data_IF_094037547674
#
_entry.id   IF_094037547674
#
_cell.length_a   1.000
_cell.length_b   1.000
_cell.length_c   1.000
_cell.angle_alpha   90.00
_cell.angle_beta   90.00
_cell.angle_gamma   90.00
#
_symmetry.space_group_name_H-M   'P 1'
#
loop_
_entity.id
_entity.type
_entity.pdbx_description
1 polymer ?
#
# COMPACT_ATOMS: atom_id res chain seq x y z
N UNK A 1 14.19 -15.17 -11.01
CA UNK A 1 13.51 -15.73 -11.42
C UNK A 1 13.64 -15.20 -13.05
N UNK A 2 14.22 -16.21 -13.79
CA UNK A 2 14.49 -15.89 -15.24
C UNK A 2 12.95 -15.97 -16.35
N UNK A 3 13.26 -14.91 -17.54
CA UNK A 3 12.19 -14.82 -17.90
C UNK A 3 11.30 -16.33 -18.62
N UNK A 4 12.07 -17.37 -18.90
CA UNK A 4 11.06 -18.17 -19.50
C UNK A 4 10.45 -19.02 -18.18
N UNK A 5 11.33 -18.93 -17.00
CA UNK A 5 10.13 -19.71 -15.50
C UNK A 5 9.03 -19.06 -15.48
N UNK A 6 9.39 -17.68 -15.78
CA UNK A 6 8.05 -16.44 -15.31
C UNK A 6 6.81 -16.92 -16.01
N UNK A 7 7.58 -16.85 -17.88
CA UNK A 7 6.50 -17.20 -18.49
C UNK A 7 5.85 -18.50 -18.23
N UNK A 8 6.36 -19.69 -18.07
CA UNK A 8 6.06 -20.87 -17.71
C UNK A 8 4.81 -21.26 -16.60
N UNK A 9 5.44 -20.46 -15.24
CA UNK A 9 5.02 -20.22 -13.89
C UNK A 9 3.38 -19.24 -14.65
N UNK A 10 3.88 -18.31 -15.26
CA UNK A 10 2.34 -17.18 -15.90
C UNK A 10 1.20 -18.33 -16.68
N UNK A 11 1.83 -19.08 -17.78
CA UNK A 11 0.72 -19.47 -18.45
C UNK A 11 0.19 -20.91 -17.63
N UNK A 12 0.52 -21.40 -16.96
CA UNK A 12 0.34 -22.30 -15.97
C UNK A 12 -1.09 -21.63 -14.81
N UNK A 13 -0.45 -20.91 -14.53
CA UNK A 13 -1.44 -19.65 -13.67
C UNK A 13 -2.92 -19.45 -14.23
N UNK A 14 -2.50 -19.00 -15.50
CA UNK A 14 -3.34 -17.74 -15.78
C UNK A 14 -4.54 -18.53 -16.66
N UNK A 15 -4.47 -19.84 -17.33
CA UNK A 15 -5.12 -20.99 -17.59
C UNK A 15 -6.28 -21.04 -16.39
N UNK A 16 -6.40 -21.29 -15.11
CA UNK A 16 -7.25 -21.23 -13.86
C UNK A 16 -8.16 -19.99 -13.57
N UNK A 17 -6.91 -18.98 -13.97
CA UNK A 17 -7.30 -17.82 -13.81
C UNK A 17 -8.38 -16.68 -14.47
N UNK A 18 -7.98 -17.16 -15.71
CA UNK A 18 -8.69 -16.46 -16.91
C UNK A 18 -10.12 -16.80 -16.94
N UNK A 19 -11.10 -17.79 -16.28
CA UNK A 19 -12.44 -17.65 -16.07
C UNK A 19 -12.99 -16.37 -15.23
N UNK A 20 -12.01 -16.26 -14.44
CA UNK A 20 -12.59 -15.46 -13.53
C UNK A 20 -12.56 -14.12 -13.93
N UNK A 21 -10.82 -13.52 -14.74
CA UNK A 21 -11.14 -12.27 -15.58
C UNK A 21 -11.86 -12.02 -16.00
N UNK A 22 -11.91 -12.75 -17.34
CA UNK A 22 -13.38 -12.86 -18.13
C UNK A 22 -14.72 -12.26 -17.39
N UNK A 23 -15.26 -13.15 -16.43
CA UNK A 23 -16.44 -12.63 -16.01
C UNK A 23 -16.40 -11.47 -15.62
N UNK A 24 -15.01 -11.14 -14.29
CA UNK A 24 -14.89 -9.56 -14.11
C UNK A 24 -15.22 -8.72 -15.09
N UNK A 25 -14.10 -8.74 -16.20
CA UNK A 25 -14.64 -7.69 -17.15
C UNK A 25 -15.50 -7.86 -18.21
N UNK A 26 -16.58 -8.44 -18.10
CA UNK A 26 -17.92 -8.50 -18.74
C UNK A 26 -17.54 -8.68 -20.48
N UNK A 27 -15.57 -9.38 -20.67
CA UNK A 27 -16.07 -9.75 -22.20
C UNK A 27 -15.42 -8.45 -22.48
N UNK A 28 -15.38 -7.19 -21.50
CA UNK A 28 -13.90 -6.31 -22.60
C UNK A 28 -12.85 -6.48 -22.45
N UNK A 29 -12.00 -6.31 -23.78
CA UNK A 29 -10.98 -7.27 -24.24
C UNK A 29 -10.04 -6.32 -23.22
N UNK A 30 -9.84 -5.04 -23.48
CA UNK A 30 -8.95 -4.05 -22.31
C UNK A 30 -9.42 -4.40 -21.10
N UNK A 31 -10.17 -4.29 -20.21
CA UNK A 31 -10.09 -5.07 -19.07
C UNK A 31 -9.87 -6.03 -18.75
N UNK A 32 -9.76 -7.40 -19.57
CA UNK A 32 -8.68 -8.68 -19.68
C UNK A 32 -7.86 -8.52 -19.26
N UNK A 33 -6.90 -8.04 -20.52
CA UNK A 33 -5.68 -7.37 -20.62
C UNK A 33 -5.05 -6.97 -19.49
N UNK A 34 -5.72 -5.83 -18.79
CA UNK A 34 -5.16 -5.35 -17.43
C UNK A 34 -5.18 -6.05 -16.04
N UNK A 35 -5.96 -7.25 -15.91
CA UNK A 35 -6.08 -8.15 -15.40
C UNK A 35 -5.01 -9.46 -15.30
N UNK A 36 -4.64 -9.45 -16.55
CA UNK A 36 -3.41 -10.67 -17.00
C UNK A 36 -2.02 -9.68 -16.65
N UNK A 37 -2.37 -8.45 -16.76
CA UNK A 37 -0.76 -7.53 -16.95
C UNK A 37 -0.49 -7.78 -15.30
N UNK A 38 -1.48 -7.46 -14.33
CA UNK A 38 -1.30 -7.53 -13.24
C UNK A 38 -0.54 -8.98 -12.07
N UNK A 39 -1.41 -9.72 -13.13
CA UNK A 39 -0.99 -11.42 -12.44
C UNK A 39 0.87 -11.13 -13.06
N UNK A 40 0.85 -11.11 -14.05
CA UNK A 40 2.64 -11.07 -14.79
C UNK A 40 3.53 -10.36 -13.46
N UNK A 41 3.24 -9.16 -13.35
CA UNK A 41 3.53 -7.99 -12.45
C UNK A 41 3.86 -8.40 -11.16
N UNK A 42 2.54 -9.46 -10.37
CA UNK A 42 2.71 -10.01 -9.10
C UNK A 42 3.68 -11.15 -9.22
N UNK A 43 3.24 -12.36 -10.34
CA UNK A 43 4.45 -13.33 -10.10
C UNK A 43 5.94 -13.06 -10.53
N UNK A 44 5.69 -11.87 -11.48
CA UNK A 44 7.34 -11.85 -11.33
C UNK A 44 8.38 -11.39 -10.13
N UNK A 45 7.04 -10.80 -8.77
CA UNK A 45 7.86 -10.48 -7.89
C UNK A 45 8.04 -11.50 -6.80
N UNK A 46 6.75 -12.34 -6.64
CA UNK A 46 6.20 -13.31 -5.41
C UNK A 46 5.76 -14.60 -6.83
N UNK A 47 7.01 -15.44 -6.93
CA UNK A 47 5.94 -16.40 -7.67
C UNK A 47 4.96 -17.55 -7.31
N UNK A 48 5.05 -17.65 -6.28
CA UNK A 48 3.78 -18.37 -5.01
C UNK A 48 3.31 -17.30 -4.80
N UNK A 49 2.58 -16.34 -5.24
CA UNK A 49 1.62 -15.40 -4.65
C UNK A 49 0.42 -16.49 -5.11
N UNK A 50 -0.68 -16.45 -3.87
CA UNK A 50 -1.98 -17.26 -4.11
C UNK A 50 -2.89 -16.82 -5.00
N UNK A 51 -3.66 -17.93 -5.56
CA UNK A 51 -4.18 -17.31 -6.38
C UNK A 51 -5.87 -16.51 -5.78
N UNK A 52 -6.08 -16.57 -4.68
CA UNK A 52 -7.40 -15.75 -4.16
C UNK A 52 -6.37 -14.34 -4.35
N UNK A 53 -5.07 -14.03 -3.73
CA UNK A 53 -4.25 -13.04 -4.10
C UNK A 53 -4.36 -12.52 -5.33
N UNK A 54 -3.95 -12.99 -6.33
CA UNK A 54 -3.79 -12.57 -7.88
C UNK A 54 -5.30 -12.42 -8.47
N UNK A 55 -6.12 -13.42 -8.00
CA UNK A 55 -8.08 -12.49 -8.50
C UNK A 55 -8.23 -11.42 -8.00
N UNK A 56 -7.70 -11.04 -6.68
CA UNK A 56 -8.30 -9.86 -6.13
C UNK A 56 -7.16 -8.72 -6.63
N UNK A 57 -6.13 -8.34 -6.78
CA UNK A 57 -5.23 -7.73 -7.73
C UNK A 57 -6.25 -7.57 -8.94
N UNK A 58 -6.00 -8.28 -9.67
CA UNK A 58 -6.70 -8.51 -10.63
C UNK A 58 -7.91 -7.66 -11.12
N UNK A 59 -8.67 -7.59 -10.07
CA UNK A 59 -10.12 -7.11 -9.53
C UNK A 59 -9.87 -5.81 -9.74
N UNK A 60 -9.40 -5.40 -8.62
CA UNK A 60 -8.59 -4.11 -8.23
C UNK A 60 -8.30 -3.32 -9.16
N UNK A 61 -7.38 -3.85 -10.05
CA UNK A 61 -6.54 -3.30 -11.57
C UNK A 61 -7.97 -2.76 -12.59
N UNK A 62 -8.50 -4.11 -12.75
CA UNK A 62 -9.60 -3.94 -13.99
C UNK A 62 -10.92 -2.63 -13.09
N UNK A 63 -10.79 -2.89 -11.89
CA UNK A 63 -11.87 -1.35 -11.39
C UNK A 63 -11.43 -0.33 -11.63
N UNK A 64 -10.00 -0.44 -11.16
CA UNK A 64 -9.36 1.14 -11.43
C UNK A 64 -8.76 1.76 -12.71
N UNK A 65 -8.90 0.69 -13.49
CA UNK A 65 -9.07 1.22 -15.33
C UNK A 65 -10.01 1.74 -15.55
N UNK A 66 -11.21 0.66 -15.11
CA UNK A 66 -12.81 1.55 -15.71
C UNK A 66 -12.89 2.79 -15.04
N UNK A 67 -12.25 3.32 -13.70
CA UNK A 67 -12.44 4.72 -12.99
C UNK A 67 -11.15 5.76 -13.42
N UNK A 68 -10.19 5.35 -14.45
CA UNK A 68 -9.27 6.36 -15.48
C UNK A 68 -10.03 6.93 -16.50
N UNK A 69 -9.74 8.03 -16.37
CA UNK A 69 -10.61 9.03 -17.29
C UNK A 69 -11.65 9.64 -17.16
N UNK A 70 -12.38 9.36 -16.09
CA UNK A 70 -13.79 9.85 -15.22
C UNK A 70 -13.07 11.15 -14.85
N UNK A 71 -13.37 12.67 -15.03
CA UNK A 71 -13.26 13.22 -14.24
C UNK A 71 -13.63 13.43 -12.91
N UNK A 72 -12.58 14.06 -12.03
CA UNK A 72 -12.89 14.33 -10.41
C UNK A 72 -14.08 15.25 -10.31
N UNK A 73 -14.54 15.75 -11.13
CA UNK A 73 -16.13 16.55 -11.65
C UNK A 73 -17.26 15.82 -11.70
N UNK A 74 -17.19 14.07 -11.55
CA UNK A 74 -18.34 13.62 -11.79
C UNK A 74 -19.76 13.92 -10.87
N UNK A 75 -19.67 15.09 -10.11
CA UNK A 75 -20.67 15.31 -8.98
C UNK A 75 -20.72 14.25 -8.22
N UNK A 76 -20.30 13.31 -7.57
CA UNK A 76 -19.63 12.77 -7.05
C UNK A 76 -18.95 12.91 -5.67
N UNK A 77 -19.49 14.04 -4.81
CA UNK A 77 -18.39 14.57 -4.04
C UNK A 77 -17.72 13.63 -3.10
N UNK A 78 -16.40 13.12 -3.34
CA UNK A 78 -15.83 12.33 -2.28
C UNK A 78 -14.78 12.96 -1.90
N UNK A 79 -14.93 13.51 -0.48
CA UNK A 79 -13.68 14.19 0.25
C UNK A 79 -12.68 13.83 -0.28
N UNK A 80 -12.00 14.67 -1.04
CA UNK A 80 -10.63 13.76 -1.62
C UNK A 80 -9.68 15.37 -0.96
N UNK A 81 -8.79 14.98 -0.09
CA UNK A 81 -7.84 15.49 0.64
C UNK A 81 -6.77 15.75 -0.47
N UNK A 82 -5.87 17.15 -1.36
CA UNK A 82 -4.89 17.52 -2.01
C UNK A 82 -3.67 17.86 -0.93
N UNK A 83 -2.60 16.96 -1.55
CA UNK A 83 -2.43 17.32 -0.70
C UNK A 83 -0.98 18.39 -1.17
N UNK A 84 -0.59 19.44 -1.16
CA UNK A 84 0.80 19.72 -1.73
C UNK A 84 1.62 19.82 -0.87
N UNK A 85 2.53 19.20 -2.09
CA UNK A 85 4.24 18.59 -1.95
C UNK A 85 4.94 19.67 -1.32
N UNK A 86 4.77 21.01 -0.70
CA UNK A 86 6.09 21.37 -0.51
C UNK A 86 6.58 20.95 0.64
N UNK A 87 8.02 20.90 0.46
CA UNK A 87 8.75 20.67 1.46
C UNK A 87 8.65 21.02 2.98
N UNK A 88 7.69 21.35 3.64
CA UNK A 88 7.63 21.75 4.69
C UNK A 88 7.19 20.25 5.89
N UNK A 89 8.00 20.80 6.94
CA UNK A 89 8.06 19.95 7.68
C UNK A 89 6.46 19.59 8.66
N UNK A 90 5.58 20.30 8.14
CA UNK A 90 3.81 20.36 8.28
C UNK A 90 3.40 19.07 7.98
N UNK A 91 3.50 18.37 6.54
CA UNK A 91 2.98 17.65 5.69
C UNK A 91 3.48 16.20 6.56
N UNK A 92 4.17 16.25 7.01
CA UNK A 92 4.61 14.75 7.83
C UNK A 92 3.52 14.03 8.21
N UNK A 93 2.73 14.93 9.13
CA UNK A 93 1.35 13.89 9.45
C UNK A 93 0.15 13.39 8.46
N UNK A 94 0.37 14.25 7.26
CA UNK A 94 -0.56 13.55 6.23
C UNK A 94 -0.07 12.24 5.55
N UNK A 95 1.52 11.97 5.48
CA UNK A 95 2.14 11.06 4.82
C UNK A 95 1.82 9.79 5.88
N UNK A 96 1.98 9.92 6.91
CA UNK A 96 1.93 8.50 7.76
C UNK A 96 0.39 8.36 8.06
N UNK A 97 -0.44 9.25 7.45
CA UNK A 97 -2.25 8.62 7.34
C UNK A 97 -2.59 8.22 6.24
N UNK A 98 -1.39 8.36 4.99
CA UNK A 98 -2.01 8.01 3.68
C UNK A 98 -1.43 6.69 3.44
N UNK A 99 0.04 6.34 4.04
CA UNK A 99 0.64 4.83 4.05
C UNK A 99 -0.19 4.31 4.86
N UNK A 100 -0.89 3.91 5.63
CA UNK A 100 -1.88 2.89 6.58
C UNK A 100 -2.99 3.21 6.10
N UNK A 101 -4.23 4.72 5.61
CA UNK A 101 -5.37 4.45 5.09
C UNK A 101 -5.45 3.78 3.60
N UNK A 102 -4.95 2.56 2.99
CA UNK A 102 -5.19 1.69 2.25
C UNK A 102 -6.59 1.33 2.16
N UNK A 103 -7.57 1.86 2.46
CA UNK A 103 -9.26 0.91 2.62
C UNK A 103 -9.60 0.62 1.33
N UNK A 104 -8.58 0.30 -0.02
CA UNK A 104 -9.32 0.79 -1.31
C UNK A 104 -8.28 -0.96 -1.66
N UNK A 105 -7.37 -1.02 -0.78
CA UNK A 105 -6.42 -2.49 -1.47
C UNK A 105 -7.63 -3.78 -1.14
N UNK A 106 -7.56 -4.73 -1.75
CA UNK A 106 -7.77 -5.92 -1.34
C UNK A 106 -8.16 -6.58 -0.30
N UNK A 107 -9.19 -7.37 0.85
CA UNK A 107 -8.71 -7.84 2.32
C UNK A 107 -6.94 -8.37 2.47
N UNK A 108 -6.66 -9.18 1.31
CA UNK A 108 -5.20 -9.78 1.63
C UNK A 108 -4.64 -8.92 1.80
N UNK A 109 -4.30 -7.63 0.50
CA UNK A 109 -3.52 -7.19 1.08
C UNK A 109 -3.52 -6.18 2.05
N UNK A 110 -4.25 -5.99 2.59
CA UNK A 110 -5.02 -5.27 3.90
C UNK A 110 -4.01 -5.96 5.24
N UNK A 111 -4.37 -7.04 4.79
CA UNK A 111 -4.03 -8.61 5.91
C UNK A 111 -2.42 -8.38 5.49
N UNK A 112 -1.82 -8.47 4.53
CA UNK A 112 -0.38 -8.46 4.20
C UNK A 112 0.44 -7.01 4.85
N UNK A 113 -0.47 -5.97 4.52
CA UNK A 113 0.10 -4.98 5.04
C UNK A 113 0.19 -4.63 6.47
N UNK A 114 -0.44 -5.25 7.32
CA UNK A 114 -0.89 -5.41 8.64
C UNK A 114 0.51 -6.11 9.09
N UNK A 115 0.84 -7.42 8.94
CA UNK A 115 1.63 -8.37 9.22
C UNK A 115 2.96 -8.23 9.36
N UNK A 116 3.27 -6.84 7.85
CA UNK A 116 4.52 -6.15 7.66
C UNK A 116 4.62 -5.31 8.57
N UNK A 117 3.52 -4.17 8.52
CA UNK A 117 3.26 -3.18 9.65
C UNK A 117 3.62 -3.85 10.36
N UNK A 118 3.31 -5.26 11.35
CA UNK A 118 3.20 -5.39 12.67
C UNK A 118 5.20 -5.87 12.93
N UNK A 119 5.73 -6.31 11.98
CA UNK A 119 6.94 -6.77 11.81
C UNK A 119 7.81 -5.67 11.78
N UNK A 120 7.55 -4.22 10.98
CA UNK A 120 8.09 -2.99 11.13
C UNK A 120 8.16 -2.61 12.92
N UNK A 121 7.01 -3.01 13.72
CA UNK A 121 6.96 -2.27 14.79
C UNK A 121 7.68 -2.81 15.64
N UNK A 122 7.51 -4.39 15.03
CA UNK A 122 8.74 -5.02 16.23
C UNK A 122 10.10 -4.67 16.24
N UNK A 123 10.18 -4.04 14.83
CA UNK A 123 12.02 -3.65 14.72
C UNK A 123 12.32 -1.99 15.61
N UNK A 124 11.64 -1.68 15.92
CA UNK A 124 11.53 -0.44 16.29
C UNK A 124 11.73 -0.19 17.95
N UNK A 125 12.73 0.07 18.09
CA UNK A 125 12.47 0.67 19.78
C UNK A 125 11.33 0.99 20.58
N UNK A 126 11.11 0.68 21.57
CA UNK A 126 10.03 0.79 22.71
C UNK A 126 9.45 2.14 22.43
N UNK A 127 10.30 3.21 22.37
CA UNK A 127 9.95 4.71 22.49
C UNK A 127 9.67 4.93 20.87
N UNK A 128 10.30 4.49 19.98
CA UNK A 128 9.56 4.75 18.54
C UNK A 128 8.73 4.25 18.07
N UNK A 129 8.30 3.01 19.00
CA UNK A 129 7.33 2.19 18.42
C UNK A 129 6.09 2.93 19.41
N UNK A 130 5.90 3.96 20.30
CA UNK A 130 5.05 4.69 20.93
C UNK A 130 4.93 6.03 19.68
N UNK A 131 6.01 6.68 19.56
CA UNK A 131 5.73 7.68 18.43
C UNK A 131 5.28 7.40 17.09
N UNK A 132 5.35 6.17 16.42
CA UNK A 132 5.08 5.95 15.28
C UNK A 132 2.87 5.24 15.36
N UNK A 133 2.90 4.72 16.70
CA UNK A 133 1.57 4.60 17.23
C UNK A 133 0.93 5.56 17.26
N UNK A 134 1.47 6.41 18.53
CA UNK A 134 0.67 8.14 18.54
C UNK A 134 0.27 8.83 16.94
N UNK A 135 1.36 8.83 16.37
CA UNK A 135 1.55 8.86 14.87
C UNK A 135 0.27 8.73 14.14
N UNK A 136 0.11 7.57 13.97
CA UNK A 136 -1.62 6.86 13.18
C UNK A 136 -2.15 7.08 14.09
N UNK A 137 -2.45 7.49 15.37
CA UNK A 137 -3.94 7.91 15.64
C UNK A 137 -4.16 9.42 15.60
N UNK A 138 -3.17 9.93 14.96
CA UNK A 138 -2.90 11.68 14.38
C UNK A 138 -2.78 12.19 15.52
N UNK A 139 -2.07 12.06 16.39
CA UNK A 139 -1.50 12.98 17.52
C UNK A 139 -0.16 14.05 17.40
N UNK A 140 -0.84 15.10 17.56
CA UNK A 140 0.48 16.24 17.47
C UNK A 140 1.49 16.27 18.22
N UNK A 141 2.63 16.41 17.69
CA UNK A 141 3.93 16.06 18.38
C UNK A 141 4.38 16.58 19.98
N UNK A 142 3.65 17.50 20.44
CA UNK A 142 3.61 17.86 21.81
C UNK A 142 2.69 17.19 22.56
N UNK A 143 1.88 16.45 22.17
CA UNK A 143 1.30 15.17 22.90
C UNK A 143 2.08 14.05 22.71
N UNK A 144 2.54 13.49 21.66
CA UNK A 144 3.61 12.51 21.65
C UNK A 144 4.76 12.71 22.64
N UNK A 145 5.31 14.05 22.57
CA UNK A 145 6.51 14.56 23.32
C UNK A 145 5.99 14.37 25.17
N UNK A 146 5.00 14.94 25.08
CA UNK A 146 3.84 14.42 26.58
C UNK A 146 4.30 13.57 27.66
N UNK A 147 3.65 12.36 26.56
CA UNK A 147 3.17 11.23 26.57
C UNK A 147 4.56 10.31 26.96
N UNK A 148 5.90 10.81 26.16
CA UNK A 148 7.09 10.24 26.32
C UNK A 148 8.05 10.92 27.07
N UNK A 149 7.66 11.87 27.51
CA UNK A 149 8.27 12.50 29.07
C UNK A 149 10.12 13.11 28.43
N UNK A 150 9.97 12.97 27.27
CA UNK A 150 11.28 13.51 26.58
C UNK A 150 11.24 14.93 26.09
N UNK A 151 12.89 15.56 26.36
CA UNK A 151 12.71 17.20 25.69
C UNK A 151 12.73 16.79 24.49
N UNK A 152 12.82 18.18 23.63
CA UNK A 152 12.19 18.53 21.90
C UNK A 152 13.64 17.62 21.44
N UNK A 153 14.87 17.97 21.58
CA UNK A 153 16.05 17.70 21.25
C UNK A 153 16.25 15.94 21.19
N UNK A 154 15.64 15.43 21.97
CA UNK A 154 15.64 13.54 22.12
C UNK A 154 14.71 13.78 21.18
N UNK A 155 13.15 13.83 21.19
CA UNK A 155 12.08 13.70 20.28
C UNK A 155 12.36 13.65 18.49
N UNK A 156 12.64 15.21 18.63
CA UNK A 156 13.10 14.91 16.98
C UNK A 156 14.37 13.90 16.62
N UNK A 157 15.26 13.69 17.67
CA UNK A 157 16.52 12.56 16.86
C UNK A 157 15.64 11.40 16.74
N UNK A 158 14.77 10.99 17.80
CA UNK A 158 14.21 9.42 17.63
C UNK A 158 13.16 9.76 16.18
N UNK A 159 12.04 10.64 16.22
CA UNK A 159 11.61 10.97 15.12
C UNK A 159 12.90 11.02 13.39
N UNK A 160 13.54 11.20 13.61
CA UNK A 160 14.84 10.86 12.20
C UNK A 160 15.43 10.18 12.43
N UNK A 161 15.46 9.27 13.85
CA UNK A 161 16.07 8.04 13.47
C UNK A 161 15.00 6.83 12.88
N UNK A 162 13.67 6.76 12.97
CA UNK A 162 12.83 6.38 12.33
C UNK A 162 12.90 6.38 10.89
N UNK A 163 12.83 7.48 10.30
CA UNK A 163 12.88 7.75 8.63
C UNK A 163 13.76 6.53 7.93
N UNK A 164 14.95 6.57 8.64
CA UNK A 164 15.82 5.59 7.44
C UNK A 164 15.30 3.91 7.60
N UNK A 165 14.66 3.94 8.93
CA UNK A 165 13.83 2.22 9.19
C UNK A 165 12.92 2.18 8.23
N UNK A 166 12.52 3.20 8.32
CA UNK A 166 11.29 3.10 6.85
C UNK A 166 11.24 2.74 5.93
N UNK A 167 12.46 3.29 5.13
CA UNK A 167 12.90 3.50 3.81
C UNK A 167 13.34 1.70 3.79
N UNK A 168 14.33 1.57 4.62
CA UNK A 168 15.04 0.08 4.66
C UNK A 168 13.84 -0.88 4.22
N UNK A 169 13.01 -1.00 5.43
CA UNK A 169 11.89 -1.62 5.68
C UNK A 169 11.17 -1.99 4.84
N UNK A 170 10.63 -1.16 3.95
CA UNK A 170 9.56 -0.92 2.93
C UNK A 170 10.29 -0.93 1.56
N UNK A 171 11.35 -0.74 1.63
CA UNK A 171 11.84 -0.60 0.26
C UNK A 171 11.92 0.45 -0.94
N UNK A 172 11.49 1.51 0.12
CA UNK A 172 10.85 3.16 -0.80
C UNK A 172 11.76 4.04 -0.64
#
# INVERSE_FOLDING_TARGET
MNTQQLHEIYEQRIESLMPYIRHKAWGQEDLIQEGCVVIYEMLMKDPETPNSFLRNDARSRMRSFRQRGKSLDNGKKREFVVYRYDNDEKNYENLFAEIFRNRRLPLDHQVADKVDFEKFLNSLSAAERIIVRCKLEGWFDLKVKKKLRVCWENYYALKRGIRPKIFEFYNV
#
